data_IF_073889272857
#
_entry.id   IF_073889272857
#
_cell.length_a   1.000
_cell.length_b   1.000
_cell.length_c   1.000
_cell.angle_alpha   90.00
_cell.angle_beta   90.00
_cell.angle_gamma   90.00
#
_symmetry.space_group_name_H-M   'P 1'
#
loop_
_entity.id
_entity.type
_entity.pdbx_description
1 polymer ?
#
# COMPACT_ATOMS: atom_id res chain seq x y z
N UNK A 1 21.00 -1.02 12.42
CA UNK A 1 19.60 -0.22 12.35
C UNK A 1 18.80 -1.59 11.33
N UNK A 2 17.70 -2.19 12.22
CA UNK A 2 16.60 -2.58 11.90
C UNK A 2 15.19 -2.05 11.11
N UNK A 3 15.33 -2.34 9.56
CA UNK A 3 14.13 -1.40 9.40
C UNK A 3 12.90 -2.06 9.54
N UNK A 4 12.24 -1.23 10.55
CA UNK A 4 10.87 -1.88 11.05
C UNK A 4 10.18 -0.83 10.32
N UNK A 5 10.47 -0.24 9.45
CA UNK A 5 9.09 0.38 8.44
C UNK A 5 9.40 0.54 6.62
N UNK A 6 8.20 -0.26 6.23
CA UNK A 6 8.53 0.10 4.90
C UNK A 6 7.63 1.14 3.75
N UNK A 7 8.11 2.46 3.19
CA UNK A 7 7.17 2.77 2.34
C UNK A 7 6.92 2.55 0.98
N UNK A 8 5.89 2.16 0.86
CA UNK A 8 5.16 1.92 -0.37
C UNK A 8 4.75 3.63 -1.01
N UNK A 9 5.47 3.49 -2.43
CA UNK A 9 5.05 4.33 -3.34
C UNK A 9 4.61 4.32 -4.72
N UNK A 10 3.39 4.63 -5.60
CA UNK A 10 3.35 4.77 -6.69
C UNK A 10 2.72 5.54 -6.83
N UNK A 11 2.06 5.81 -8.41
CA UNK A 11 2.26 6.84 -9.16
C UNK A 11 0.37 7.01 -9.10
N UNK A 12 0.00 8.24 -9.28
CA UNK A 12 -1.30 8.29 -9.04
C UNK A 12 -1.64 9.52 -10.45
N UNK A 13 -2.07 8.78 -11.02
CA UNK A 13 -2.34 9.89 -12.40
C UNK A 13 -3.75 10.41 -12.31
N UNK A 14 -4.63 9.74 -11.21
CA UNK A 14 -5.98 10.27 -11.01
C UNK A 14 -6.35 10.73 -9.97
N UNK A 15 -6.69 11.89 -9.59
CA UNK A 15 -7.32 12.10 -8.53
C UNK A 15 -8.42 11.87 -7.86
N UNK A 16 -9.19 11.14 -8.25
CA UNK A 16 -10.44 10.74 -8.12
C UNK A 16 -10.27 9.01 -7.69
N UNK A 17 -9.11 8.52 -7.73
CA UNK A 17 -8.52 7.09 -7.36
C UNK A 17 -8.22 7.06 -6.22
N UNK A 18 -9.12 5.80 -5.21
CA UNK A 18 -8.88 5.44 -3.93
C UNK A 18 -7.79 4.56 -3.97
N UNK A 19 -7.19 4.44 -2.91
CA UNK A 19 -6.06 2.67 -3.03
C UNK A 19 -6.62 2.07 -1.11
N UNK A 20 -6.76 1.08 -1.76
CA UNK A 20 -6.88 0.18 -0.76
C UNK A 20 -5.77 -1.00 -0.39
N UNK A 21 -4.81 -0.76 0.43
CA UNK A 21 -3.71 -1.26 0.93
C UNK A 21 -3.74 -2.22 2.33
N UNK A 22 -3.59 -3.45 1.91
CA UNK A 22 -3.94 -4.79 3.10
C UNK A 22 -2.70 -5.18 3.10
N UNK A 23 -2.32 -5.27 4.28
CA UNK A 23 -0.66 -5.55 4.55
C UNK A 23 -1.24 -6.98 5.85
N UNK A 24 -0.53 -8.15 6.01
CA UNK A 24 -1.17 -9.33 6.62
C UNK A 24 -2.01 -9.08 7.57
N UNK A 25 -3.44 -8.63 6.82
CA UNK A 25 -4.79 -8.89 7.38
C UNK A 25 -5.29 -7.47 8.02
N UNK A 26 -4.38 -6.62 7.77
CA UNK A 26 -4.51 -5.56 8.12
C UNK A 26 -5.10 -4.71 6.97
N UNK A 27 -6.25 -3.72 6.54
CA UNK A 27 -6.72 -2.99 6.27
C UNK A 27 -6.76 -1.26 5.68
N UNK A 28 -6.04 -0.53 5.39
CA UNK A 28 -6.09 0.69 5.30
C UNK A 28 -6.55 1.01 3.86
N UNK A 29 -7.71 2.22 4.18
CA UNK A 29 -8.29 2.85 2.78
C UNK A 29 -7.76 4.03 2.74
N UNK A 30 -6.66 4.13 1.52
CA UNK A 30 -6.44 6.02 1.28
C UNK A 30 -7.35 6.51 0.33
N UNK A 31 -7.46 7.29 0.90
CA UNK A 31 -8.71 8.41 0.55
C UNK A 31 -7.64 9.48 -1.01
N UNK A 32 -8.52 9.74 -1.98
CA UNK A 32 -7.99 10.16 -3.36
C UNK A 32 -6.83 11.38 -2.37
N UNK A 33 -6.08 11.65 -2.66
CA UNK A 33 -5.30 13.20 -2.79
C UNK A 33 -5.11 13.23 -4.07
N UNK A 34 -4.84 15.00 -3.83
CA UNK A 34 -4.79 16.12 -4.87
C UNK A 34 -3.15 15.38 -5.67
N UNK A 35 -2.51 14.67 -4.63
CA UNK A 35 -1.01 14.45 -5.45
C UNK A 35 -1.15 13.44 -6.21
N UNK A 36 0.03 13.65 -7.12
CA UNK A 36 0.22 13.15 -8.35
C UNK A 36 0.81 11.72 -8.04
N UNK A 37 1.01 11.44 -6.53
CA UNK A 37 1.79 10.13 -6.00
C UNK A 37 0.87 9.78 -4.65
N UNK A 38 0.70 8.71 -4.85
CA UNK A 38 0.22 8.05 -3.35
C UNK A 38 1.59 7.62 -2.54
N UNK A 39 1.67 7.77 -1.26
CA UNK A 39 2.53 7.03 -0.24
C UNK A 39 1.82 6.42 0.88
N UNK A 40 2.25 5.03 1.32
CA UNK A 40 1.71 4.98 2.61
C UNK A 40 3.44 4.11 3.37
N UNK A 41 3.15 4.50 4.90
CA UNK A 41 4.40 3.86 5.69
C UNK A 41 3.65 2.49 6.01
N UNK A 42 4.10 1.60 5.90
CA UNK A 42 3.92 0.06 6.59
C UNK A 42 4.74 0.32 8.11
N UNK A 43 4.22 0.71 9.17
CA UNK A 43 5.24 0.16 10.15
C UNK A 43 4.98 -0.71 11.34
N UNK A 44 5.74 -1.08 12.23
CA UNK A 44 5.75 -2.53 12.84
C UNK A 44 6.39 -3.81 12.16
N UNK A 45 6.87 -3.19 10.95
CA UNK A 45 7.72 -4.79 10.48
C UNK A 45 8.45 -5.58 11.82
N UNK A 46 8.91 -6.49 11.38
CA UNK A 46 9.57 -7.24 12.27
C UNK A 46 10.33 -8.04 11.15
N UNK A 47 11.65 -7.74 11.66
CA UNK A 47 13.08 -8.12 10.61
C UNK A 47 13.40 -10.03 10.66
N UNK A 48 13.05 -10.41 9.14
CA UNK A 48 13.75 -11.70 8.62
C UNK A 48 12.11 -11.98 8.31
N UNK A 49 11.14 -11.36 8.51
CA UNK A 49 9.87 -11.69 8.53
C UNK A 49 9.20 -11.55 6.21
N UNK A 50 8.73 -12.63 5.97
CA UNK A 50 8.18 -11.85 4.95
C UNK A 50 6.62 -11.73 4.62
N UNK A 51 6.02 -10.36 4.76
CA UNK A 51 5.22 -9.53 4.60
C UNK A 51 4.34 -9.67 3.01
N UNK A 52 3.40 -10.00 3.05
CA UNK A 52 2.55 -10.15 2.15
C UNK A 52 2.19 -8.59 2.20
N UNK A 53 1.93 -7.94 0.79
CA UNK A 53 1.37 -6.60 0.51
C UNK A 53 0.31 -6.59 -0.46
N UNK A 54 -1.04 -6.13 -0.62
CA UNK A 54 -1.90 -5.98 -1.65
C UNK A 54 -2.37 -4.74 -1.91
N UNK A 55 -2.29 -4.17 -3.13
CA UNK A 55 -2.72 -2.52 -3.62
C UNK A 55 -4.09 -2.72 -4.65
N UNK A 56 -4.73 -2.61 -4.31
CA UNK A 56 -6.43 -2.52 -4.83
C UNK A 56 -6.42 -1.12 -5.18
N UNK A 57 -6.60 -0.86 -6.16
CA UNK A 57 -7.45 0.81 -6.68
C UNK A 57 -8.69 0.56 -7.08
N UNK A 58 -9.59 2.14 -6.17
CA UNK A 58 -10.99 1.45 -6.40
C UNK A 58 -10.90 3.18 -6.87
N UNK A 59 -11.89 2.85 -8.07
CA UNK A 59 -12.45 4.17 -8.97
C UNK A 59 -13.78 4.20 -8.91
N UNK A 60 -14.57 5.26 -8.66
CA UNK A 60 -15.97 5.37 -8.95
C UNK A 60 -17.13 4.09 -7.93
N UNK A 61 -16.47 3.21 -7.12
CA UNK A 61 -16.87 2.07 -6.44
C UNK A 61 -16.48 0.75 -6.83
N UNK A 62 -15.61 0.67 -8.47
CA UNK A 62 -15.36 -0.53 -8.61
C UNK A 62 -13.50 -0.75 -8.52
N UNK A 63 -13.75 -1.81 -8.06
CA UNK A 63 -11.75 -2.16 -7.52
C UNK A 63 -11.31 -3.12 -9.00
N UNK A 64 -9.99 -2.27 -9.19
CA UNK A 64 -9.08 -2.74 -10.32
C UNK A 64 -8.31 -4.21 -9.19
N UNK A 65 -7.83 -4.97 -10.13
CA UNK A 65 -6.95 -6.17 -9.73
C UNK A 65 -6.00 -5.80 -8.81
N UNK A 66 -6.54 -5.98 -7.64
CA UNK A 66 -5.49 -6.19 -6.44
C UNK A 66 -4.03 -6.88 -7.47
N UNK A 67 -2.99 -6.14 -7.00
CA UNK A 67 -1.30 -5.96 -6.97
C UNK A 67 -1.17 -6.15 -5.82
N UNK A 68 -0.44 -7.88 -5.88
CA UNK A 68 -0.14 -8.57 -4.77
C UNK A 68 1.42 -8.66 -4.93
N UNK A 69 2.20 -8.24 -3.96
CA UNK A 69 4.05 -8.45 -3.86
C UNK A 69 4.21 -8.86 -2.23
N UNK A 70 5.43 -9.05 -2.39
CA UNK A 70 6.07 -9.30 -0.80
C UNK A 70 7.04 -8.61 -0.48
N UNK A 71 7.34 -8.30 0.47
CA UNK A 71 8.75 -7.38 1.16
C UNK A 71 8.82 -7.95 2.21
N UNK A 72 10.19 -8.03 1.91
CA UNK A 72 11.09 -9.08 3.43
C UNK A 72 12.08 -7.65 4.00
N UNK A 73 11.47 -7.54 5.01
CA UNK A 73 12.68 -6.97 6.17
C UNK A 73 13.70 -7.58 6.35
N UNK A 74 14.87 -7.07 6.58
CA UNK A 74 16.37 -7.27 6.87
C UNK A 74 16.62 -6.57 8.03
#
# INVERSE_FOLDING_TARGET
RSLTTATLKWENPNKSWKYKVETNGTGVTIEPDISATGFFTISNLKPGTLYSYHVTTVFSGLNSKAYNDFLVTQ
#
